data_IF_834947197455
#
_entry.id   IF_834947197455
#
_cell.length_a   1.000
_cell.length_b   1.000
_cell.length_c   1.000
_cell.angle_alpha   90.00
_cell.angle_beta   90.00
_cell.angle_gamma   90.00
#
_symmetry.space_group_name_H-M   'P 1'
#
loop_
_entity.id
_entity.type
_entity.pdbx_description
1 polymer ?
#
# COMPACT_ATOMS: atom_id res chain seq x y z
N UNK A 1 10.50 0.61 7.67
CA UNK A 1 10.73 -0.57 6.20
C UNK A 1 11.47 -0.64 5.58
N UNK A 2 12.12 -1.68 5.20
CA UNK A 2 13.29 -1.68 4.01
C UNK A 2 12.52 -1.76 2.44
N UNK A 3 12.67 -0.85 1.82
CA UNK A 3 12.80 -1.41 0.66
C UNK A 3 14.02 -1.48 -0.28
N UNK A 4 14.16 -2.50 -1.08
CA UNK A 4 15.70 -3.22 -2.16
C UNK A 4 15.40 -2.45 -3.22
N UNK A 5 16.19 -2.40 -3.95
CA UNK A 5 16.40 -1.71 -5.39
C UNK A 5 15.42 -2.45 -6.13
N UNK A 6 15.74 -2.10 -7.19
CA UNK A 6 14.08 -2.75 -8.13
C UNK A 6 13.02 -3.84 -7.76
N UNK A 7 13.31 -3.59 -7.05
CA UNK A 7 11.80 -4.38 -6.23
C UNK A 7 10.59 -3.82 -6.83
N UNK A 8 9.54 -4.48 -7.05
CA UNK A 8 8.37 -3.50 -6.99
C UNK A 8 7.15 -3.56 -6.06
N UNK A 9 6.87 -2.54 -5.16
CA UNK A 9 5.99 -3.24 -4.24
C UNK A 9 4.73 -1.95 -4.17
N UNK A 10 3.69 -2.44 -3.43
CA UNK A 10 2.10 -2.20 -3.90
C UNK A 10 1.85 -1.48 -3.09
N UNK A 11 2.16 -0.36 -2.67
CA UNK A 11 1.63 0.41 -1.18
C UNK A 11 -0.39 0.49 -1.55
N UNK A 12 -0.77 0.25 -0.54
CA UNK A 12 -2.26 0.60 0.29
C UNK A 12 -2.84 2.17 -0.03
N UNK A 13 -3.72 2.44 -1.01
CA UNK A 13 -4.17 4.24 -0.57
C UNK A 13 -5.85 4.20 -0.53
N UNK A 14 -6.57 2.93 -0.18
CA UNK A 14 -8.03 2.82 0.30
C UNK A 14 -8.40 3.11 1.85
N UNK A 15 -6.65 2.15 2.77
CA UNK A 15 -6.86 2.41 3.77
C UNK A 15 -7.42 1.03 4.76
N UNK A 16 -7.69 0.16 3.74
CA UNK A 16 -8.53 -0.84 4.48
C UNK A 16 -8.06 -2.50 3.97
N UNK A 17 -6.63 -2.04 3.88
CA UNK A 17 -5.72 -3.32 3.61
C UNK A 17 -5.55 -4.11 5.32
N UNK A 18 -5.50 -4.93 6.08
CA UNK A 18 -4.85 -5.91 6.90
C UNK A 18 -3.72 -5.65 6.99
N UNK A 19 -2.64 -6.07 6.23
CA UNK A 19 -0.86 -5.59 5.93
C UNK A 19 -0.55 -4.06 5.84
N UNK A 20 -1.18 -3.21 5.84
CA UNK A 20 -0.54 -1.91 6.10
C UNK A 20 0.87 -2.03 6.30
N UNK A 21 1.29 -1.11 5.25
CA UNK A 21 1.28 -0.08 4.61
C UNK A 21 0.90 -0.73 3.22
N UNK A 22 1.44 -2.22 2.97
CA UNK A 22 1.39 -2.64 1.92
C UNK A 22 -0.30 -3.45 1.46
N UNK A 23 -0.89 -3.01 -0.30
CA UNK A 23 -1.92 -3.31 -0.50
C UNK A 23 -1.92 -5.06 -0.55
N UNK A 24 -2.95 -5.28 -0.13
CA UNK A 24 -3.43 -7.01 -0.33
C UNK A 24 -4.64 -7.04 -1.11
N UNK A 25 -5.15 -5.67 -1.96
CA UNK A 25 -6.17 -5.98 -2.76
C UNK A 25 -7.34 -6.14 -2.27
N UNK A 26 -7.96 -5.81 -0.58
CA UNK A 26 -9.08 -5.50 -0.11
C UNK A 26 -9.93 -4.72 -0.67
N UNK A 27 -9.08 -3.25 -1.58
CA UNK A 27 -9.65 -2.05 -2.44
C UNK A 27 -10.81 -2.90 -3.81
N UNK A 28 -10.43 -4.35 -3.91
CA UNK A 28 -10.86 -4.50 -5.01
C UNK A 28 -12.37 -5.16 -5.00
N UNK A 29 -12.55 -5.84 -3.69
CA UNK A 29 -14.25 -5.89 -2.65
C UNK A 29 -15.02 -4.77 -2.66
N UNK A 30 -13.91 -3.65 -2.09
CA UNK A 30 -14.61 -2.76 -1.71
C UNK A 30 -15.22 -1.52 -2.90
N UNK A 31 -14.05 -1.50 -3.66
CA UNK A 31 -14.79 -0.65 -5.27
C UNK A 31 -16.01 -1.51 -5.49
N UNK A 32 -16.04 -2.88 -6.22
CA UNK A 32 -17.55 -3.57 -6.58
C UNK A 32 -18.46 -3.23 -5.77
N UNK A 33 -18.65 -2.96 -4.19
CA UNK A 33 -19.78 -2.62 -3.45
C UNK A 33 -19.95 -1.65 -3.39
N UNK A 34 -19.14 -0.42 -3.29
CA UNK A 34 -19.05 0.77 -3.03
C UNK A 34 -19.13 1.83 -4.69
N UNK A 35 -19.00 1.17 -5.36
CA UNK A 35 -18.96 1.73 -6.86
C UNK A 35 -17.88 3.04 -6.25
N UNK A 36 -16.17 2.62 -6.24
CA UNK A 36 -15.14 3.30 -6.10
C UNK A 36 -14.40 2.55 -6.98
N UNK A 37 -12.98 3.52 -6.95
CA UNK A 37 -12.12 3.26 -8.06
C UNK A 37 -10.50 3.61 -7.07
N UNK A 38 -10.32 2.79 -5.86
CA UNK A 38 -9.10 2.82 -5.44
C UNK A 38 -8.07 1.66 -5.94
N UNK A 39 -6.92 2.45 -6.45
CA UNK A 39 -5.66 1.64 -7.00
C UNK A 39 -4.68 1.54 -5.93
N UNK A 40 -3.75 0.40 -5.58
CA UNK A 40 -2.65 0.55 -5.05
C UNK A 40 -1.40 1.61 -5.90
N UNK A 41 -0.87 2.19 -5.11
CA UNK A 41 0.42 3.03 -5.82
C UNK A 41 1.66 1.82 -6.14
N UNK A 42 2.37 2.11 -6.91
CA UNK A 42 3.36 1.26 -7.27
C UNK A 42 5.10 1.62 -7.10
N UNK A 43 5.50 1.11 -6.30
CA UNK A 43 6.53 1.84 -6.34
C UNK A 43 8.26 1.27 -6.35
N UNK A 44 8.79 1.40 -6.74
CA UNK A 44 9.81 0.06 -7.16
C UNK A 44 11.40 1.42 -6.80
N UNK A 45 12.33 1.36 -5.95
CA UNK A 45 13.22 1.94 -5.83
C UNK A 45 14.49 1.55 -6.52
N UNK A 46 15.39 2.93 -7.23
CA UNK A 46 16.67 2.53 -7.55
C UNK A 46 17.43 2.48 -6.76
N UNK A 47 17.50 2.04 -5.67
CA UNK A 47 18.13 1.96 -4.53
C UNK A 47 17.93 1.36 -3.30
N UNK A 48 18.57 0.45 -2.28
CA UNK A 48 18.23 0.07 -1.02
C UNK A 48 18.04 1.15 -0.26
N UNK A 49 16.90 1.55 0.26
CA UNK A 49 16.27 2.52 1.38
C UNK A 49 15.64 2.15 2.36
N UNK A 50 15.92 2.51 3.41
CA UNK A 50 14.71 2.57 4.67
C UNK A 50 13.99 3.90 4.81
N UNK A 51 12.82 3.80 4.63
CA UNK A 51 11.70 4.59 4.86
C UNK A 51 10.67 4.45 6.05
N UNK A 52 10.59 5.57 6.60
CA UNK A 52 9.38 5.73 7.92
C UNK A 52 8.11 5.56 6.75
N UNK A 53 7.17 4.68 7.43
CA UNK A 53 5.97 5.09 6.88
C UNK A 53 4.45 4.79 7.83
N UNK A 54 4.20 6.00 8.14
CA UNK A 54 2.94 5.93 9.34
C UNK A 54 1.52 6.74 8.66
N UNK A 55 0.34 6.21 9.06
CA UNK A 55 -1.00 7.04 8.77
C UNK A 55 -1.80 7.89 10.17
N UNK A 56 -2.12 8.41 10.89
CA UNK A 56 -2.74 9.02 11.65
C UNK A 56 -3.90 7.55 12.21
N UNK A 57 -4.50 7.03 10.99
CA UNK A 57 -5.53 5.98 11.38
C UNK A 57 -4.97 4.84 11.03
N UNK A 58 -3.98 4.33 11.07
CA UNK A 58 -3.27 3.00 11.82
C UNK A 58 -3.04 2.85 12.85
N UNK A 59 -4.09 1.89 13.18
CA UNK A 59 -3.72 1.49 14.38
C UNK A 59 -2.35 0.98 15.17
N UNK A 60 -2.29 1.52 16.77
CA UNK A 60 -0.56 1.43 16.99
C UNK A 60 -0.61 0.05 17.58
#
# INVERSE_FOLDING_TARGET
>A
MKLSKNMKYSFCTCGLSETLPICDHSHREYNLINNTNYKSLKITPDSDVNVDVKSSTWKS
#
